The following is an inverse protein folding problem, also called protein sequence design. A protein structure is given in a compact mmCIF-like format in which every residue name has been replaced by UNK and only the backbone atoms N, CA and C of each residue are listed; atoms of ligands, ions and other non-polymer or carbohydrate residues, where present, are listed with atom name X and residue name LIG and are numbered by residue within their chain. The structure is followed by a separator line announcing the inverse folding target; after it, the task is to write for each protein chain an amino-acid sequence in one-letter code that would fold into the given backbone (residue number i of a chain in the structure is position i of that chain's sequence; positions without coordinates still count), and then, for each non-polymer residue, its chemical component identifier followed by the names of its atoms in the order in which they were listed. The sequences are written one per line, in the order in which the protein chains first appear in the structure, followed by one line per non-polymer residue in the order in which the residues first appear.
data_IF_495439783952
#
_entry.id   IF_495439783952
#
_cell.length_a   1.000
_cell.length_b   1.000
_cell.length_c   1.000
_cell.angle_alpha   90.00
_cell.angle_beta   90.00
_cell.angle_gamma   90.00
#
_symmetry.space_group_name_H-M   'P 1'
#
loop_
_entity.id
_entity.type
_entity.pdbx_description
1 polymer ?
#
# COMPACT_ATOMS: atom_id res chain seq x y z
N UNK A 1 20.17 -18.70 -14.42
CA UNK A 1 19.36 -19.02 -13.44
C UNK A 1 19.63 -18.64 -12.03
N UNK A 2 20.84 -18.51 -11.20
CA UNK A 2 21.07 -18.26 -10.54
C UNK A 2 20.85 -16.99 -9.85
N UNK A 3 20.56 -15.80 -10.09
CA UNK A 3 19.93 -14.26 -10.14
C UNK A 3 18.83 -14.71 -9.64
N UNK A 4 17.77 -15.41 -10.13
CA UNK A 4 16.15 -15.98 -9.76
C UNK A 4 16.43 -16.20 -8.43
N UNK A 5 16.92 -17.43 -8.11
CA UNK A 5 17.15 -19.04 -7.01
C UNK A 5 17.98 -17.36 -5.84
N UNK A 6 18.87 -16.25 -6.22
CA UNK A 6 19.23 -15.33 -5.46
C UNK A 6 18.37 -14.25 -5.19
N UNK A 7 17.41 -13.86 -5.63
CA UNK A 7 16.87 -12.50 -5.86
C UNK A 7 14.89 -13.43 -5.17
N UNK A 8 15.47 -14.43 -5.40
CA UNK A 8 14.46 -15.04 -4.64
C UNK A 8 13.68 -15.24 -3.14
N UNK A 9 14.88 -14.97 -2.23
CA UNK A 9 14.49 -14.50 -0.67
C UNK A 9 13.88 -13.02 -0.57
N UNK A 10 14.77 -12.13 -1.73
CA UNK A 10 14.81 -10.57 -1.55
C UNK A 10 13.15 -10.41 -1.98
N UNK A 11 13.00 -10.96 -3.44
CA UNK A 11 11.42 -10.97 -4.07
C UNK A 11 10.15 -10.93 -3.00
N UNK A 12 10.54 -12.41 -2.29
CA UNK A 12 9.61 -13.07 -1.17
C UNK A 12 9.26 -11.63 -0.47
N UNK A 13 10.82 -11.51 0.63
CA UNK A 13 10.70 -10.24 1.68
C UNK A 13 10.00 -9.33 0.93
N UNK A 14 10.48 -8.39 -0.32
CA UNK A 14 9.93 -7.40 -0.81
C UNK A 14 8.00 -7.51 -1.27
N UNK A 15 7.76 -8.39 -1.95
CA UNK A 15 6.80 -9.21 -1.57
C UNK A 15 5.51 -9.16 -0.50
N UNK A 16 6.10 -9.58 0.67
CA UNK A 16 5.63 -9.58 1.90
C UNK A 16 5.52 -8.59 2.83
N UNK A 17 5.74 -7.63 2.34
CA UNK A 17 5.85 -5.87 2.71
C UNK A 17 4.42 -5.37 2.55
N UNK A 18 4.40 -5.78 1.64
CA UNK A 18 2.68 -5.50 0.75
C UNK A 18 1.57 -6.00 2.20
N UNK A 19 1.69 -7.14 2.19
CA UNK A 19 0.51 -7.99 2.83
C UNK A 19 1.11 -7.70 4.40
N UNK A 20 1.73 -7.11 5.30
CA UNK A 20 2.50 -6.43 6.10
C UNK A 20 1.20 -5.53 6.49
N UNK A 21 1.42 -4.29 5.77
CA UNK A 21 -0.01 -3.18 5.94
C UNK A 21 -1.37 -3.85 5.88
N UNK A 22 -1.67 -4.96 5.37
CA UNK A 22 -3.12 -5.73 5.58
C UNK A 22 -3.76 -5.63 7.23
N UNK A 23 -2.43 -6.57 7.43
CA UNK A 23 -2.57 -6.74 9.33
C UNK A 23 -2.99 -5.24 10.50
N UNK A 24 -2.63 -4.29 10.01
CA UNK A 24 -2.52 -2.68 10.36
C UNK A 24 -3.76 -2.13 10.04
N UNK A 25 -3.36 -2.28 8.29
CA UNK A 25 -4.16 -0.96 8.07
C UNK A 25 -5.98 -1.23 8.20
N UNK A 26 -6.22 -2.97 7.76
CA UNK A 26 -7.47 -3.10 7.64
C UNK A 26 -8.18 -2.89 9.28
N UNK A 27 -7.98 -3.49 10.26
CA UNK A 27 -8.08 -3.29 11.98
C UNK A 27 -7.99 -2.04 11.71
N UNK A 28 -7.59 -1.20 11.40
CA UNK A 28 -7.22 0.63 11.62
C UNK A 28 -8.56 1.40 10.72
N UNK A 29 -8.84 0.90 9.39
CA UNK A 29 -9.56 1.19 8.44
C UNK A 29 -11.07 0.79 9.14
N UNK A 30 -11.38 -0.06 9.58
CA UNK A 30 -12.77 -0.63 10.13
C UNK A 30 -12.75 -0.35 11.32
N UNK A 31 -11.62 -0.03 12.23
CA UNK A 31 -11.86 1.12 13.48
C UNK A 31 -12.84 2.63 12.98
N UNK A 32 -12.14 3.06 11.88
CA UNK A 32 -12.82 4.87 11.36
C UNK A 32 -13.97 4.28 10.67
N UNK A 33 -14.93 3.20 10.63
CA UNK A 33 -16.36 2.83 10.05
C UNK A 33 -16.38 2.36 8.35
N UNK A 34 -14.90 1.96 8.11
CA UNK A 34 -15.27 1.85 6.87
C UNK A 34 -15.53 0.10 7.02
N UNK A 35 -16.43 -0.41 5.70
CA UNK A 35 -17.06 -1.58 6.00
C UNK A 35 -16.35 -2.48 4.50
N UNK A 36 -16.67 -2.77 3.34
CA UNK A 36 -16.19 -3.67 2.47
C UNK A 36 -15.50 -2.53 1.59
N UNK A 37 -15.51 -1.27 1.83
CA UNK A 37 -14.06 -0.52 1.25
C UNK A 37 -12.95 -0.24 1.80
N UNK A 38 -13.20 -0.91 3.28
CA UNK A 38 -11.64 -1.22 3.92
C UNK A 38 -10.81 -2.62 3.09
N UNK A 39 -11.66 -2.71 2.57
CA UNK A 39 -10.61 -4.33 1.80
C UNK A 39 -9.82 -3.72 0.41
N UNK A 40 -11.13 -3.01 -0.28
CA UNK A 40 -10.02 -2.18 -1.43
C UNK A 40 -9.60 -1.43 -0.87
N UNK A 41 -9.43 -0.43 0.04
CA UNK A 41 -8.42 0.31 0.44
C UNK A 41 -6.95 -0.20 1.21
N UNK A 42 -7.38 -1.43 1.54
CA UNK A 42 -5.94 -2.03 2.43
C UNK A 42 -5.19 -3.25 1.71
N UNK A 43 -6.34 -3.52 0.86
CA UNK A 43 -5.77 -5.11 0.29
C UNK A 43 -4.22 -4.86 -0.58
N UNK A 44 -3.72 -3.64 -1.34
CA UNK A 44 -2.66 -3.85 -2.26
C UNK A 44 -2.10 -1.88 -1.61
N UNK A 45 -1.30 -1.22 -2.19
CA UNK A 45 -1.16 0.04 -2.23
C UNK A 45 -1.56 0.59 -3.70
N UNK A 46 -2.58 -0.05 -3.80
CA UNK A 46 -3.62 0.61 -4.96
C UNK A 46 -2.83 1.54 -6.17
N UNK A 47 -2.25 0.84 -6.71
CA UNK A 47 -1.80 1.44 -8.19
C UNK A 47 -2.71 1.16 -9.17
N UNK A 48 -2.37 1.81 -10.39
CA UNK A 48 -2.99 2.10 -11.66
C UNK A 48 -3.68 0.11 -12.06
N UNK A 49 -2.79 -0.52 -12.14
CA UNK A 49 -3.06 -1.59 -11.86
C UNK A 49 -3.53 -2.82 -10.96
N UNK A 50 -3.97 -2.26 -9.72
CA UNK A 50 -4.31 -2.98 -8.54
C UNK A 50 -5.78 -2.24 -8.83
N UNK A 51 -6.17 -1.46 -9.05
CA UNK A 51 -7.20 -0.50 -9.15
C UNK A 51 -7.99 -1.69 -10.85
N UNK A 52 -7.24 -1.66 -11.55
CA UNK A 52 -7.71 -3.03 -12.57
C UNK A 52 -8.10 -4.37 -11.72
N UNK A 53 -7.32 -4.99 -10.61
CA UNK A 53 -7.41 -6.25 -10.22
C UNK A 53 -8.51 -5.94 -9.38
N UNK A 54 -8.84 -5.04 -8.52
CA UNK A 54 -9.97 -5.05 -7.56
C UNK A 54 -11.42 -4.95 -8.82
N UNK A 55 -11.12 -3.82 -9.96
CA UNK A 55 -12.42 -3.93 -10.95
C UNK A 55 -12.24 -4.77 -11.09
N UNK A 56 -11.49 -5.67 -11.30
CA UNK A 56 -12.01 -7.24 -12.16
C UNK A 56 -12.30 -8.32 -11.05
N UNK A 57 -12.16 -8.18 -9.66
CA UNK A 57 -12.26 -9.35 -8.88
C UNK A 57 -13.79 -8.67 -7.81
N UNK A 58 -14.26 -7.62 -7.89
CA UNK A 58 -15.32 -7.34 -7.21
C UNK A 58 -16.31 -6.76 -8.07
N UNK A 59 -15.97 -5.94 -9.09
CA UNK A 59 -16.75 -5.28 -10.27
C UNK A 59 -16.30 -3.64 -10.05
N UNK A 60 -16.54 -2.96 -11.04
CA UNK A 60 -16.16 -1.41 -10.97
C UNK A 60 -17.29 -0.72 -9.51
N UNK A 61 -18.39 -0.83 -9.74
CA UNK A 61 -19.60 0.06 -8.63
C UNK A 61 -19.62 -1.15 -7.17
N UNK A 62 -18.33 -1.87 -7.10
CA UNK A 62 -18.55 -2.21 -5.93
C UNK A 62 -17.91 -1.34 -4.83
N UNK A 63 -18.17 -1.09 -3.52
CA UNK A 63 -17.67 -0.65 -2.25
C UNK A 63 -16.40 -1.00 -1.92
N UNK A 64 -15.72 -2.04 -2.61
CA UNK A 64 -14.31 -2.11 -3.02
C UNK A 64 -12.98 -1.31 -3.98
N UNK A 65 -14.07 -1.39 -5.33
CA UNK A 65 -13.80 -0.62 -6.46
C UNK A 65 -13.27 0.92 -5.50
N UNK A 66 -14.18 1.40 -4.73
CA UNK A 66 -14.55 2.48 -4.45
C UNK A 66 -13.80 2.93 -3.51
N UNK A 67 -13.46 1.72 -2.29
CA UNK A 67 -12.80 2.30 -1.34
C UNK A 67 -11.12 1.84 -1.98
N UNK A 68 -10.99 1.37 -3.03
CA UNK A 68 -9.27 1.47 -3.98
C UNK A 68 -9.09 2.67 -4.74
N UNK A 69 -10.05 3.37 -5.23
CA UNK A 69 -10.21 4.56 -5.29
C UNK A 69 -9.76 5.83 -4.98
N UNK A 70 -10.46 5.59 -3.41
CA UNK A 70 -10.43 6.67 -2.91
C UNK A 70 -8.41 6.38 -2.10
N UNK A 71 -8.01 5.25 -1.84
CA UNK A 71 -6.26 5.52 -1.41
C UNK A 71 -5.83 6.16 -2.22
N UNK A 72 -6.29 5.23 -3.77
CA UNK A 72 -5.22 5.90 -5.26
C UNK A 72 -5.24 7.82 -4.86
N UNK A 73 -6.57 8.22 -4.69
CA UNK A 73 -6.16 9.66 -5.26
C UNK A 73 -6.01 10.60 -3.87
N UNK A 74 -6.66 9.73 -3.05
CA UNK A 74 -6.00 10.77 -1.51
C UNK A 74 -4.46 10.46 -0.75
N UNK A 75 -4.68 9.21 -0.98
CA UNK A 75 -3.57 8.49 -0.64
C UNK A 75 -2.26 8.81 -1.51
N UNK A 76 -2.54 8.65 -2.46
CA UNK A 76 -1.38 9.47 -3.51
C UNK A 76 -0.99 10.75 -3.39
N UNK A 77 -2.03 11.68 -3.33
CA UNK A 77 -1.32 13.27 -2.70
C UNK A 77 -0.72 13.34 -1.13
N UNK A 78 -1.27 12.87 -0.35
CA UNK A 78 -1.10 12.86 0.84
C UNK A 78 0.73 11.96 1.09
N UNK A 79 0.60 10.58 0.44
CA UNK A 79 1.56 10.00 0.58
C UNK A 79 2.66 10.18 0.09
N UNK A 80 2.62 11.21 -1.52
CA UNK A 80 3.87 11.65 -2.14
C UNK A 80 4.54 12.79 -1.21
N UNK A 81 3.55 13.72 -0.19
CA UNK A 81 4.22 14.46 0.34
C UNK A 81 5.46 14.03 1.55
N UNK A 82 4.25 12.87 2.13
CA UNK A 82 4.99 12.30 3.15
C UNK A 82 6.34 11.20 2.50
N UNK A 83 6.05 10.61 1.56
CA UNK A 83 7.46 10.20 1.18
C UNK A 83 8.30 10.83 0.86
N UNK A 84 8.56 12.07 0.30
CA UNK A 84 9.59 13.02 -0.46
C UNK A 84 10.28 13.76 1.11
N UNK A 85 9.19 13.77 2.12
CA UNK A 85 10.17 14.45 3.66
C UNK A 85 10.81 13.31 4.33
N UNK A 86 9.97 11.86 4.20
CA UNK A 86 10.10 11.01 4.91
C UNK A 86 11.86 10.72 4.58
N UNK A 87 11.94 10.69 2.82
CA UNK A 87 13.75 10.48 2.74
C UNK A 87 14.31 11.38 2.89
N UNK A 88 14.25 12.67 2.36
CA UNK A 88 14.44 13.98 2.70
C UNK A 88 15.35 13.61 4.13
N UNK A 89 14.44 12.78 5.45
CA UNK A 89 14.93 13.22 6.90
C UNK A 89 15.97 12.09 7.13
N UNK A 90 15.62 10.79 6.82
CA UNK A 90 16.08 9.57 6.62
C UNK A 90 17.42 9.84 6.08
N UNK A 91 17.15 10.38 4.78
CA UNK A 91 18.32 10.69 3.88
C UNK A 91 19.67 11.66 5.09
N UNK A 92 18.87 12.86 5.63
CA UNK A 92 20.29 13.59 6.93
C UNK A 92 20.49 12.72 7.76
N UNK A 93 19.99 11.33 8.21
CA UNK A 93 20.36 11.07 9.44
C UNK A 93 22.16 10.34 9.23
N UNK A 94 22.46 10.14 7.71
CA UNK A 94 23.65 9.15 7.54
C UNK A 94 23.72 7.73 8.03
N UNK A 95 22.44 7.11 8.21
CA UNK A 95 22.56 5.58 8.32
C UNK A 95 22.43 4.73 7.58
N UNK A 96 22.37 5.24 6.45
CA UNK A 96 22.08 4.45 5.41
C UNK A 96 22.62 4.89 4.16
N UNK A 97 23.20 3.85 3.18
CA UNK A 97 23.61 3.98 1.99
C UNK A 97 22.91 4.85 0.85
N UNK A 98 22.70 6.19 0.65
CA UNK A 98 22.36 6.84 -0.48
C UNK A 98 21.88 6.31 -1.65
N UNK A 99 22.43 4.76 -1.96
CA UNK A 99 22.07 4.22 -3.32
C UNK A 99 21.08 3.12 -2.86
N UNK A 100 21.22 2.42 -1.41
CA UNK A 100 20.38 1.79 -0.63
C UNK A 100 18.98 2.92 0.09
N UNK A 101 18.81 3.78 -0.25
CA UNK A 101 17.63 4.46 0.13
C UNK A 101 17.06 4.60 -1.04
N UNK A 102 17.98 5.17 -2.15
CA UNK A 102 17.44 5.06 -3.14
C UNK A 102 16.46 4.01 -4.30
N UNK A 103 17.41 2.78 -3.56
CA UNK A 103 16.53 1.76 -4.04
C UNK A 103 15.02 1.27 -3.23
N UNK A 104 14.68 1.57 -2.06
CA UNK A 104 14.02 1.47 -1.11
C UNK A 104 12.86 2.55 -1.42
N UNK A 105 13.41 3.70 -2.29
CA UNK A 105 11.73 4.29 -2.52
C UNK A 105 11.23 3.69 -3.62
N UNK A 106 11.74 2.93 -5.04
CA UNK A 106 11.16 2.31 -5.54
C UNK A 106 9.73 1.36 -5.36
N UNK A 107 9.78 0.83 -3.86
CA UNK A 107 8.91 -0.23 -3.34
C UNK A 107 7.56 0.42 -3.49
N UNK A 108 7.33 1.76 -3.46
CA UNK A 108 5.84 2.42 -3.34
C UNK A 108 5.40 2.85 -4.78
N UNK A 109 3.93 3.52 -4.80
CA UNK A 109 3.47 3.75 -6.13
C UNK A 109 4.71 4.42 -6.82
N UNK A 110 4.24 4.91 -8.15
CA UNK A 110 5.64 5.52 -8.79
C UNK A 110 5.50 6.90 -9.05
N UNK A 111 4.50 7.81 -8.22
CA UNK A 111 4.41 8.84 -7.45
C UNK A 111 4.92 9.01 -6.63
N UNK A 112 4.96 8.31 -5.47
CA UNK A 112 5.52 8.12 -4.47
C UNK A 112 7.32 7.96 -4.09
N UNK A 113 7.86 6.89 -5.18
CA UNK A 113 8.96 6.57 -6.16
C UNK A 113 9.69 7.79 -6.41
N UNK A 114 9.07 8.50 -7.62
CA UNK A 114 9.37 10.29 -8.36
C UNK A 114 9.45 11.25 -6.91
N UNK A 115 9.05 11.09 -5.98
CA UNK A 115 9.13 12.16 -5.31
C UNK A 115 10.21 11.89 -4.08
N UNK A 116 10.19 10.78 -3.80
CA UNK A 116 11.31 10.59 -2.10
C UNK A 116 12.38 9.83 -3.50
N UNK A 117 12.84 9.96 -4.78
CA UNK A 117 13.95 10.10 -5.21
C UNK A 117 14.43 11.14 -5.43
N UNK A 118 13.68 11.97 -6.37
CA UNK A 118 13.73 13.26 -6.69
C UNK A 118 14.35 13.91 -5.06
N UNK A 119 13.74 13.82 -4.14
CA UNK A 119 14.27 14.59 -2.72
C UNK A 119 15.85 13.55 -2.39
N UNK A 120 16.02 12.71 -2.50
CA UNK A 120 17.35 11.94 -1.93
C UNK A 120 18.36 12.37 -3.63
N UNK A 121 18.23 12.63 -4.76
CA UNK A 121 18.59 13.04 -5.90
C UNK A 121 19.35 14.58 -5.55
N UNK A 122 18.74 15.10 -4.66
CA UNK A 122 18.74 16.63 -4.04
C UNK A 122 20.01 16.83 -3.15
N UNK A 123 19.69 15.81 -2.08
CA UNK A 123 20.38 15.93 -0.99
C UNK A 123 21.89 15.11 -1.53
N UNK A 124 21.91 14.08 -2.26
CA UNK A 124 22.89 13.16 -2.86
C UNK A 124 23.38 13.54 -4.19
N UNK A 125 23.64 14.92 -4.37
CA UNK A 125 23.84 14.93 -6.44
C UNK A 125 25.02 14.37 -6.87
N UNK A 126 26.11 13.25 -6.40
CA UNK A 126 26.80 12.85 -6.81
C UNK A 126 26.22 11.06 -7.40
N UNK A 127 25.30 11.28 -6.48
CA UNK A 127 24.66 9.78 -6.39
C UNK A 127 23.36 9.98 -7.37
N UNK A 128 23.14 10.92 -7.56
CA UNK A 128 21.08 11.40 -8.04
C UNK A 128 21.09 10.29 -9.35
N UNK A 129 22.04 10.36 -10.57
CA UNK A 129 21.75 9.12 -11.58
C UNK A 129 21.25 7.79 -11.10
N UNK A 130 22.29 7.66 -10.22
CA UNK A 130 22.67 5.83 -9.64
C UNK A 130 21.05 5.48 -8.81
N UNK A 131 20.81 7.32 -7.93
CA UNK A 131 19.30 6.86 -7.12
C UNK A 131 18.56 6.45 -7.79
N UNK A 132 18.15 7.41 -8.79
CA UNK A 132 16.92 7.07 -9.71
C UNK A 132 16.77 6.01 -10.73
N UNK A 133 18.20 5.87 -11.04
CA UNK A 133 18.20 4.48 -12.02
C UNK A 133 17.31 2.89 -10.84
N UNK A 134 18.19 2.78 -10.03
CA UNK A 134 18.06 2.19 -8.71
C UNK A 134 16.90 2.25 -8.51
N UNK A 135 15.93 3.55 -8.21
CA UNK A 135 14.50 3.07 -7.91
C UNK A 135 13.71 3.00 -8.94
N UNK A 136 13.80 3.43 -10.72
CA UNK A 136 13.03 2.68 -11.45
C UNK A 136 13.57 1.61 -11.42
N UNK A 137 14.35 0.88 -11.70
CA UNK A 137 14.75 -0.41 -11.81
C UNK A 137 13.54 -1.18 -10.13
N UNK A 138 13.29 -0.92 -9.12
CA UNK A 138 13.04 -1.54 -8.00
C UNK A 138 11.65 -1.00 -8.42
N UNK A 139 10.90 -0.31 -8.51
CA UNK A 139 9.78 0.21 -9.10
C UNK A 139 8.68 -0.91 -10.01
N UNK A 140 9.76 -1.35 -10.69
CA UNK A 140 9.63 -1.93 -12.07
C UNK A 140 9.24 -3.79 -11.57
N UNK A 141 10.21 -3.95 -10.61
CA UNK A 141 10.40 -5.17 -10.12
C UNK A 141 8.91 -5.65 -8.95
N UNK A 142 8.95 -4.12 -8.21
CA UNK A 142 7.95 -4.31 -7.21
C UNK A 142 6.62 -4.18 -8.11
N UNK A 143 6.26 -3.55 -8.82
CA UNK A 143 5.07 -3.53 -9.80
C UNK A 143 4.99 -5.38 -10.15
N UNK A 144 5.60 -5.85 -11.09
CA UNK A 144 5.18 -6.85 -11.64
C UNK A 144 4.95 -7.97 -10.18
N UNK A 145 5.79 -7.75 -9.59
CA UNK A 145 5.59 -8.99 -8.54
C UNK A 145 4.49 -8.85 -7.26
N UNK A 146 4.25 -7.63 -7.03
CA UNK A 146 3.01 -6.81 -6.44
C UNK A 146 1.77 -7.20 -7.25
N UNK A 147 1.36 -7.61 -8.34
CA UNK A 147 0.55 -8.08 -9.18
C UNK A 147 -0.22 -9.22 -8.59
N UNK A 148 0.82 -10.09 -8.78
CA UNK A 148 0.74 -11.86 -8.70
C UNK A 148 0.84 -11.88 -7.07
N UNK A 149 1.55 -10.94 -6.53
CA UNK A 149 0.66 -11.15 -4.78
C UNK A 149 -0.06 -10.69 -4.37
N UNK A 150 -0.87 -9.40 -5.02
CA UNK A 150 -2.21 -8.94 -4.93
C UNK A 150 -2.86 -9.91 -4.64
N UNK A 151 -3.19 -10.42 -6.33
CA UNK A 151 -3.93 -11.49 -6.80
C UNK A 151 -4.06 -13.08 -6.29
N UNK A 152 -3.12 -13.34 -5.99
CA UNK A 152 -3.40 -14.90 -5.32
C UNK A 152 -3.10 -14.68 -3.79
N UNK A 153 -2.57 -13.64 -3.05
CA UNK A 153 -2.37 -13.55 -1.43
C UNK A 153 -3.04 -12.60 -1.46
N UNK A 154 -3.06 -11.25 -1.26
CA UNK A 154 -3.09 -10.34 -0.90
C UNK A 154 -4.84 -10.12 -0.49
N UNK A 155 -5.40 -10.26 -1.72
CA UNK A 155 -7.26 -9.97 -2.34
C UNK A 155 -7.80 -11.24 -0.85
N UNK A 156 -7.73 -12.79 -1.66
CA UNK A 156 -8.21 -13.75 -0.26
C UNK A 156 -7.54 -13.85 0.91
N UNK A 157 -6.31 -12.95 1.40
CA UNK A 157 -6.07 -12.46 2.54
C UNK A 157 -6.63 -11.70 4.11
N UNK A 158 -7.09 -10.62 2.65
CA UNK A 158 -7.64 -9.19 3.39
C UNK A 158 -8.93 -9.73 3.49
N UNK A 159 -9.68 -10.16 2.24
CA UNK A 159 -11.25 -10.97 2.87
C UNK A 159 -11.45 -11.92 4.33
N UNK A 160 -10.54 -12.41 4.04
CA UNK A 160 -10.85 -13.23 5.14
C UNK A 160 -10.35 -12.69 6.54
N UNK A 161 -9.35 -11.70 6.65
CA UNK A 161 -8.79 -11.00 8.03
C UNK A 161 -10.44 -10.49 8.17
N UNK A 162 -10.83 -9.37 7.28
CA UNK A 162 -12.11 -8.60 6.98
C UNK A 162 -13.14 -9.30 7.86
N UNK A 163 -13.40 -10.88 7.28
CA UNK A 163 -14.54 -11.20 7.88
C UNK A 163 -14.75 -12.14 9.57
N UNK A 164 -13.24 -12.10 10.03
CA UNK A 164 -12.82 -11.93 11.14
C UNK A 164 -13.27 -10.71 11.84
N UNK A 165 -12.51 -9.92 11.74
CA UNK A 165 -12.61 -8.75 12.24
C UNK A 165 -14.38 -8.10 12.32
N UNK A 166 -14.45 -8.65 11.43
CA UNK A 166 -16.58 -7.82 11.05
C UNK A 166 -17.13 -8.83 12.28
N UNK A 167 -17.17 -10.15 12.46
CA UNK A 167 -17.22 -10.91 13.17
C UNK A 167 -17.17 -10.39 15.22
N UNK A 168 -15.81 -10.21 15.58
CA UNK A 168 -15.40 -9.73 16.11
C UNK A 168 -15.94 -8.39 16.78
N UNK A 169 -16.78 -6.75 15.55
CA UNK A 169 -16.93 -5.64 15.81
C UNK A 169 -18.22 -5.82 15.59
N UNK A 170 -18.76 -6.70 15.60
CA UNK A 170 -20.45 -7.29 14.84
C UNK A 170 -20.42 -8.12 16.34
N UNK A 171 -20.13 -8.17 17.29
CA UNK A 171 -20.25 -8.58 18.78
C UNK A 171 -20.60 -7.84 19.68
N UNK A 172 -19.43 -6.78 19.42
CA UNK A 172 -19.24 -5.59 20.42
C UNK A 172 -20.57 -4.56 19.49
N UNK A 173 -21.08 -4.67 18.20
CA UNK A 173 -22.24 -3.51 18.40
C UNK A 173 -23.48 -3.98 18.87
N UNK A 174 -23.90 -5.81 18.88
CA UNK A 174 -24.95 -5.94 19.55
C UNK A 174 -24.98 -5.78 20.78
N UNK A 175 -24.46 -5.13 21.51
CA UNK A 175 -24.00 -4.52 22.87
C UNK A 175 -25.03 -3.14 23.23
N UNK A 176 -24.36 -2.44 21.93
CA UNK A 176 -25.22 -1.00 22.12
C UNK A 176 -26.56 -1.40 21.57
N UNK A 177 -27.95 -1.07 22.74
CA UNK A 177 -29.49 -1.10 22.56
C UNK A 177 -29.14 0.35 21.18
N UNK A 178 -30.15 -0.02 20.46
CA UNK A 178 -30.93 0.84 19.31
C UNK A 178 -31.53 1.95 20.24
N UNK A 179 -30.51 3.32 20.53
CA UNK A 179 -31.26 4.70 20.76
C UNK A 179 -32.04 5.33 20.22
N UNK A 180 -33.25 5.57 19.99
CA UNK A 180 -34.06 6.81 18.91
C UNK A 180 -34.13 6.03 17.59
N UNK A 181 -34.95 5.64 17.14
CA UNK A 181 -35.87 5.30 15.70
C UNK A 181 -36.38 6.92 15.90
N UNK A 182 -36.58 8.22 15.97
CA UNK A 182 -37.19 9.27 16.22
C UNK A 182 -37.76 9.57 14.67
N UNK A 183 -38.76 9.35 14.42
CA UNK A 183 -40.13 9.68 13.43
C UNK A 183 -39.96 11.04 12.91
N UNK A 184 -39.87 11.69 12.03
CA UNK A 184 -40.18 12.99 11.90
C UNK A 184 -41.41 12.43 10.79
N UNK A 185 -42.76 13.24 10.45
CA UNK A 185 -43.94 12.65 9.77
C UNK A 185 -43.88 14.05 8.62
#
# INVERSE_FOLDING_TARGET
MDMILHAGPALLVHGFGNLLGIFFGLPLAMLLGLRRESIGATSSLNREYHLALINSAYGSDSDEASGSMAIYIVGGILGTIYFGIMATVLGMTGWFDPKALGMSTGVGAGIFMASASASLAQLFPHDANTITAMASAANTIAGITGIYITMFLAIPLTDKLYTILDKMFAGRRAKTPAAVKGRIK
#
